data_IF_977031385220
#
_entry.id   IF_977031385220
#
_cell.length_a   1.000
_cell.length_b   1.000
_cell.length_c   1.000
_cell.angle_alpha   90.00
_cell.angle_beta   90.00
_cell.angle_gamma   90.00
#
_symmetry.space_group_name_H-M   'P 1'
#
loop_
_entity.id
_entity.type
_entity.pdbx_description
1 polymer ?
#
# COMPACT_ATOMS: atom_id res chain seq x y z
N UNK A 1 27.75 -11.92 7.70
CA UNK A 1 27.34 -11.17 6.62
C UNK A 1 27.59 -9.73 7.11
N UNK A 2 28.76 -8.97 7.13
CA UNK A 2 29.05 -7.58 7.18
C UNK A 2 27.92 -6.74 6.78
N UNK A 3 27.20 -5.67 7.56
CA UNK A 3 26.59 -4.72 7.65
C UNK A 3 27.19 -4.08 6.25
N UNK A 4 26.14 -3.73 5.32
CA UNK A 4 26.34 -3.02 4.10
C UNK A 4 26.73 -1.58 4.68
N UNK A 5 27.53 -0.85 4.17
CA UNK A 5 27.84 0.68 4.87
C UNK A 5 26.85 0.97 4.54
N UNK A 6 26.02 1.91 5.42
CA UNK A 6 25.19 2.91 5.20
C UNK A 6 25.14 3.67 3.86
N UNK A 7 26.23 4.43 3.60
CA UNK A 7 26.39 5.25 2.88
C UNK A 7 27.11 4.84 1.36
N UNK A 8 26.81 3.36 1.18
CA UNK A 8 27.09 3.07 -0.22
C UNK A 8 26.14 2.83 -1.52
N UNK A 9 26.03 3.68 -2.47
CA UNK A 9 25.20 3.24 -3.52
C UNK A 9 24.70 4.88 -3.55
N UNK A 10 23.82 4.98 -4.96
CA UNK A 10 23.44 6.12 -5.62
C UNK A 10 22.75 6.89 -4.51
N UNK A 11 22.50 8.74 -4.55
CA UNK A 11 21.77 9.14 -3.43
C UNK A 11 20.14 8.81 -3.18
N UNK A 12 19.53 8.26 -4.55
CA UNK A 12 18.43 6.98 -4.24
C UNK A 12 17.99 6.14 -4.12
N UNK A 13 19.41 5.35 -3.54
CA UNK A 13 19.36 4.31 -2.48
C UNK A 13 19.52 4.85 -1.23
N UNK A 14 20.37 5.61 -0.57
CA UNK A 14 20.40 6.64 0.81
C UNK A 14 18.85 6.82 1.07
N UNK A 15 18.09 7.48 0.22
CA UNK A 15 17.00 7.97 0.53
C UNK A 15 15.88 7.02 0.34
N UNK A 16 16.38 5.81 -0.85
CA UNK A 16 14.65 4.83 -0.17
C UNK A 16 15.29 3.75 1.37
N UNK A 17 16.38 3.83 1.90
CA UNK A 17 16.37 3.34 3.11
C UNK A 17 15.69 3.81 4.51
N UNK A 18 16.12 5.45 3.79
CA UNK A 18 15.05 5.93 5.10
C UNK A 18 13.80 6.09 4.68
N UNK A 19 13.47 6.15 3.50
CA UNK A 19 12.05 6.39 3.29
C UNK A 19 11.50 4.82 3.25
N UNK A 20 12.42 3.86 3.16
CA UNK A 20 11.82 2.24 3.64
C UNK A 20 11.47 2.44 5.63
N UNK A 21 12.06 2.89 6.47
CA UNK A 21 11.99 2.77 7.85
C UNK A 21 11.06 3.71 8.13
N UNK A 22 10.76 4.97 7.33
CA UNK A 22 9.27 5.56 7.94
C UNK A 22 8.26 5.33 6.96
N UNK A 23 8.38 4.75 6.40
CA UNK A 23 6.96 4.35 5.03
C UNK A 23 5.36 4.38 5.31
N UNK A 24 5.48 4.01 6.63
CA UNK A 24 4.00 3.58 7.91
C UNK A 24 3.69 5.06 8.43
N UNK A 25 4.98 5.76 8.42
CA UNK A 25 3.78 7.54 8.77
C UNK A 25 4.43 8.70 7.26
N UNK A 26 4.95 8.59 7.35
CA UNK A 26 5.73 9.35 5.80
C UNK A 26 4.60 9.68 5.23
N UNK A 27 4.10 8.80 4.61
CA UNK A 27 2.98 8.86 3.43
C UNK A 27 1.26 9.17 3.99
N UNK A 28 1.32 8.66 4.91
CA UNK A 28 0.21 9.24 5.73
C UNK A 28 -0.43 10.04 6.42
N UNK A 29 1.15 11.02 7.16
CA UNK A 29 1.25 12.21 7.23
C UNK A 29 1.15 13.41 5.97
N UNK A 30 1.34 12.98 5.11
CA UNK A 30 1.69 14.12 4.01
C UNK A 30 0.39 13.94 3.50
N UNK A 31 -0.89 12.66 3.13
CA UNK A 31 -1.94 12.97 2.82
C UNK A 31 -3.09 13.52 3.86
N UNK A 32 -2.74 13.56 4.71
CA UNK A 32 -3.66 14.38 5.57
C UNK A 32 -3.34 15.53 5.79
N UNK A 33 -1.42 16.19 5.49
CA UNK A 33 -1.47 17.79 5.21
C UNK A 33 -1.86 18.00 3.81
N UNK A 34 -2.17 17.34 2.88
CA UNK A 34 -2.39 17.86 1.65
C UNK A 34 -4.36 17.96 1.62
N UNK A 35 -4.67 16.95 2.90
CA UNK A 35 -6.29 16.20 2.74
C UNK A 35 -6.65 18.00 3.68
N UNK A 36 -5.85 18.66 4.30
CA UNK A 36 -6.50 19.97 4.70
C UNK A 36 -6.22 20.86 4.14
N UNK A 37 -5.60 21.03 2.73
CA UNK A 37 -5.88 22.33 1.76
C UNK A 37 -6.85 22.02 0.64
N UNK A 38 -7.56 21.05 1.30
CA UNK A 38 -8.94 20.71 0.24
C UNK A 38 -10.04 21.82 0.37
N UNK A 39 -10.96 22.43 -0.36
CA UNK A 39 -11.60 23.52 -0.24
C UNK A 39 -13.05 22.62 -1.00
N UNK A 40 -14.20 23.06 -0.63
CA UNK A 40 -15.26 22.54 -1.04
C UNK A 40 -15.56 22.93 -2.35
N UNK A 41 -15.96 22.67 -3.39
CA UNK A 41 -16.46 23.03 -4.69
C UNK A 41 -17.89 23.89 -5.12
N UNK A 42 -17.82 24.63 -5.44
CA UNK A 42 -18.95 25.89 -5.26
C UNK A 42 -20.15 25.26 -6.28
N UNK A 43 -19.45 25.05 -7.17
CA UNK A 43 -20.36 24.67 -8.44
C UNK A 43 -21.05 22.98 -8.56
N UNK A 44 -22.62 22.92 -8.47
CA UNK A 44 -22.72 21.42 -8.60
C UNK A 44 -22.00 20.53 -9.54
N UNK A 45 -21.97 20.81 -10.80
CA UNK A 45 -21.43 20.06 -11.67
C UNK A 45 -19.46 19.30 -10.59
N UNK A 46 -18.93 20.22 -10.02
CA UNK A 46 -17.91 20.36 -9.25
C UNK A 46 -17.95 19.47 -8.26
N UNK A 47 -19.14 19.33 -7.26
CA UNK A 47 -19.44 18.23 -6.43
C UNK A 47 -19.75 16.85 -7.36
N UNK A 48 -20.61 16.81 -7.91
CA UNK A 48 -20.63 15.52 -8.82
C UNK A 48 -18.83 14.97 -8.86
N UNK A 49 -18.16 15.64 -9.68
CA UNK A 49 -16.80 15.15 -10.00
C UNK A 49 -16.16 14.42 -8.70
N UNK A 50 -16.59 15.64 -7.34
CA UNK A 50 -15.28 15.30 -6.51
C UNK A 50 -16.19 13.96 -5.74
N UNK A 51 -17.50 13.62 -5.80
CA UNK A 51 -18.06 12.23 -5.34
C UNK A 51 -17.39 11.10 -6.00
N UNK A 52 -17.14 11.39 -7.85
CA UNK A 52 -16.85 10.28 -8.27
C UNK A 52 -15.27 10.35 -8.33
N UNK A 53 -14.67 11.13 -8.23
CA UNK A 53 -13.13 11.16 -7.57
C UNK A 53 -12.82 10.15 -6.11
N UNK A 54 -14.02 10.33 -5.82
CA UNK A 54 -14.20 9.98 -4.05
C UNK A 54 -14.38 8.02 -4.47
N UNK A 55 -15.41 8.02 -5.47
CA UNK A 55 -15.75 6.77 -5.28
C UNK A 55 -14.56 6.08 -6.61
N UNK A 56 -14.13 6.30 -6.96
CA UNK A 56 -12.79 6.24 -8.11
C UNK A 56 -11.61 5.55 -7.43
N UNK A 57 -11.58 7.23 -5.98
CA UNK A 57 -10.13 6.44 -5.38
C UNK A 57 -10.49 5.26 -4.33
N UNK A 58 -11.67 4.85 -3.94
CA UNK A 58 -11.99 3.97 -3.02
C UNK A 58 -12.08 2.14 -4.33
N UNK A 59 -12.55 2.67 -5.26
CA UNK A 59 -12.51 1.69 -6.08
C UNK A 59 -11.05 1.46 -6.59
N UNK A 60 -9.87 2.24 -6.72
CA UNK A 60 -8.29 1.82 -7.04
C UNK A 60 -7.39 1.58 -5.28
N UNK A 61 -7.79 2.17 -4.53
CA UNK A 61 -7.52 1.37 -3.44
C UNK A 61 -7.89 0.12 -3.22
N UNK A 62 -9.17 -0.26 -3.03
CA UNK A 62 -9.47 -1.62 -3.48
C UNK A 62 -9.30 -2.63 -4.42
N UNK A 63 -8.66 -2.11 -4.96
CA UNK A 63 -7.83 -3.21 -6.48
C UNK A 63 -6.56 -2.95 -5.77
N UNK A 64 -5.84 -2.38 -5.08
CA UNK A 64 -4.38 -2.16 -4.37
C UNK A 64 -4.69 -3.10 -3.58
N UNK A 65 -5.83 -3.08 -2.77
CA UNK A 65 -5.53 -3.85 -1.26
C UNK A 65 -5.55 -5.58 -1.58
N UNK A 66 -6.50 -5.29 -2.77
CA UNK A 66 -7.16 -7.11 -3.52
C UNK A 66 -5.29 -7.49 -3.51
N UNK A 67 -4.85 -7.01 -4.84
CA UNK A 67 -2.95 -7.19 -5.35
C UNK A 67 -1.93 -7.80 -3.57
N UNK A 68 -2.75 -6.56 -3.07
CA UNK A 68 -1.70 -6.97 -2.07
C UNK A 68 -2.04 -8.28 -1.33
N UNK A 69 -3.50 -8.22 -0.85
CA UNK A 69 -3.92 -10.08 -0.50
C UNK A 69 -3.60 -10.94 -1.37
N UNK A 70 -3.51 -11.18 -2.84
CA UNK A 70 -3.43 -12.07 -3.64
C UNK A 70 -2.06 -12.19 -3.60
N UNK A 71 -0.93 -11.54 -3.41
CA UNK A 71 0.31 -11.87 -3.12
C UNK A 71 0.65 -12.48 -2.20
N UNK A 72 0.05 -12.06 -1.17
CA UNK A 72 0.62 -12.88 0.28
C UNK A 72 0.03 -14.15 0.77
N UNK A 73 -1.39 -13.97 -0.02
CA UNK A 73 -2.23 -15.55 -0.08
C UNK A 73 -1.75 -17.10 -0.37
N UNK A 74 -1.09 -16.07 -2.09
CA UNK A 74 -0.39 -17.27 -3.11
C UNK A 74 1.29 -16.88 -2.52
N UNK A 75 2.01 -16.35 -2.34
CA UNK A 75 3.13 -16.27 -2.37
C UNK A 75 3.47 -17.51 -0.94
N UNK A 76 4.36 -18.47 -1.38
CA UNK A 76 5.63 -19.75 -0.56
C UNK A 76 6.19 -18.56 0.01
N UNK A 77 6.24 -17.14 0.45
CA UNK A 77 7.16 -16.70 1.18
C UNK A 77 7.93 -17.20 2.44
N UNK A 78 8.91 -17.49 2.30
CA UNK A 78 10.00 -17.08 3.61
C UNK A 78 10.93 -15.36 3.30
N UNK A 79 10.73 -15.02 4.30
CA UNK A 79 10.65 -13.38 4.16
C UNK A 79 11.54 -12.89 3.16
N UNK A 80 11.71 -11.86 2.03
CA UNK A 80 12.50 -10.56 2.23
C UNK A 80 12.34 -10.04 3.07
N UNK A 81 13.25 -9.16 4.36
CA UNK A 81 13.02 -8.58 5.05
C UNK A 81 12.71 -8.67 6.89
N UNK A 82 13.75 -8.04 7.27
CA UNK A 82 14.07 -8.50 8.69
C UNK A 82 14.47 -7.20 9.58
N UNK A 83 14.01 -6.65 10.14
CA UNK A 83 14.32 -5.22 11.39
C UNK A 83 14.14 -4.11 10.34
N UNK A 84 13.13 -4.14 9.54
CA UNK A 84 13.03 -2.27 9.08
C UNK A 84 14.34 -2.21 7.91
N UNK A 85 14.70 -3.40 7.81
CA UNK A 85 16.25 -3.25 6.65
C UNK A 85 15.60 -4.50 5.88
N UNK A 86 16.20 -4.15 4.35
CA UNK A 86 16.17 -5.13 3.18
C UNK A 86 16.98 -6.74 3.45
N UNK A 87 16.37 -7.56 3.35
CA UNK A 87 17.04 -9.04 3.80
C UNK A 87 16.22 -9.98 3.05
N UNK A 88 16.91 -10.75 2.34
CA UNK A 88 16.15 -11.95 1.64
C UNK A 88 17.04 -13.46 1.80
N UNK A 89 16.32 -14.32 2.92
CA UNK A 89 17.17 -15.70 2.51
C UNK A 89 17.19 -16.54 1.53
N UNK A 90 16.71 -16.39 0.41
CA UNK A 90 16.13 -16.32 -0.90
C UNK A 90 15.84 -15.83 -1.82
N UNK A 91 16.21 -15.38 -2.83
CA UNK A 91 15.52 -14.90 -3.88
C UNK A 91 14.49 -15.53 -4.45
N UNK A 92 13.09 -15.17 -4.19
CA UNK A 92 11.53 -15.16 -4.09
C UNK A 92 11.48 -14.96 -5.66
N UNK A 93 11.09 -15.90 -6.83
CA UNK A 93 10.70 -15.28 -8.13
C UNK A 93 9.58 -16.15 -8.62
N UNK A 94 9.15 -17.05 -7.82
CA UNK A 94 7.68 -17.68 -8.30
C UNK A 94 6.44 -17.10 -7.79
N UNK A 95 5.37 -17.37 -7.85
CA UNK A 95 3.94 -17.24 -7.96
C UNK A 95 3.80 -15.89 -8.55
N UNK A 96 3.13 -14.77 -7.91
CA UNK A 96 2.83 -13.07 -8.31
C UNK A 96 4.13 -12.74 -8.59
N UNK A 97 5.45 -13.03 -7.90
CA UNK A 97 6.80 -12.46 -8.06
C UNK A 97 6.96 -12.67 -9.37
N UNK A 98 6.78 -13.83 -10.12
CA UNK A 98 7.24 -14.49 -11.78
C UNK A 98 6.73 -13.03 -12.37
N UNK A 99 5.42 -12.83 -12.37
CA UNK A 99 4.57 -11.74 -13.04
C UNK A 99 5.24 -10.34 -12.81
N UNK A 100 5.41 -9.67 -11.56
CA UNK A 100 6.03 -8.63 -11.49
C UNK A 100 6.77 -8.28 -10.03
N UNK A 101 7.79 -7.96 -10.07
CA UNK A 101 9.23 -7.75 -9.02
C UNK A 101 8.77 -7.32 -8.12
N UNK A 102 7.42 -5.73 -7.59
CA UNK A 102 7.53 -5.02 -6.65
C UNK A 102 5.98 -4.88 -6.43
N UNK A 103 5.15 -5.65 -6.90
CA UNK A 103 3.98 -5.74 -6.98
C UNK A 103 2.76 -6.08 -5.63
N UNK A 104 3.83 -5.69 -4.20
CA UNK A 104 3.02 -4.97 -3.02
C UNK A 104 3.25 -3.68 -3.07
N UNK A 105 4.66 -2.94 -3.56
CA UNK A 105 4.64 -1.76 -3.45
C UNK A 105 3.96 -0.82 -5.08
N UNK A 106 3.17 -2.04 -5.91
CA UNK A 106 2.66 -1.71 -6.84
C UNK A 106 0.96 -1.27 -5.79
N UNK A 107 0.83 -2.26 -5.21
CA UNK A 107 -0.68 -2.12 -4.88
C UNK A 107 -0.70 -0.83 -3.49
N UNK A 108 0.80 -0.94 -3.08
CA UNK A 108 0.27 0.39 -2.31
C UNK A 108 0.23 2.21 -3.03
N UNK A 109 0.79 1.91 -3.92
CA UNK A 109 0.35 3.00 -5.16
C UNK A 109 -0.68 2.99 -5.06
N UNK A 110 -1.46 2.28 -5.52
CA UNK A 110 -2.65 2.33 -6.05
C UNK A 110 -3.58 2.73 -4.48
N UNK A 111 -3.22 1.78 -3.51
CA UNK A 111 -3.71 2.74 -2.24
C UNK A 111 -3.65 3.98 -2.05
N UNK A 112 -2.79 4.86 -2.32
CA UNK A 112 -1.94 5.86 -1.83
C UNK A 112 -2.58 6.97 -2.99
N UNK A 113 -2.88 6.71 -4.13
CA UNK A 113 -3.39 7.23 -5.59
C UNK A 113 -5.04 7.21 -4.94
N UNK A 114 -5.51 6.14 -4.66
CA UNK A 114 -6.84 5.92 -4.50
C UNK A 114 -7.12 7.34 -3.71
N UNK A 115 -6.20 7.55 -2.11
CA UNK A 115 -6.57 7.90 -1.35
C UNK A 115 -6.47 9.78 -1.58
N UNK A 116 -5.65 10.49 -2.89
CA UNK A 116 -5.13 11.47 -3.14
C UNK A 116 -6.60 11.51 -4.23
N UNK A 117 -7.03 10.32 -4.93
CA UNK A 117 -8.69 10.91 -5.58
C UNK A 117 -9.19 10.90 -4.72
N UNK A 118 -9.19 10.40 -3.43
CA UNK A 118 -10.59 10.75 -2.59
C UNK A 118 -10.69 11.93 -2.36
N UNK A 119 -9.67 12.84 -2.24
CA UNK A 119 -9.07 14.14 -1.58
C UNK A 119 -9.53 15.13 -2.68
N UNK A 120 -9.39 14.79 -4.21
CA UNK A 120 -9.79 15.19 -4.81
C UNK A 120 -9.68 17.18 -5.34
N UNK A 121 -8.14 16.92 -4.60
CA UNK A 121 -7.45 18.66 -4.59
C UNK A 121 -5.89 18.69 -5.57
N UNK A 122 -5.77 19.94 -6.17
CA UNK A 122 -5.15 19.97 -7.60
C UNK A 122 -3.95 20.05 -6.32
N UNK A 123 -2.86 20.00 -5.42
CA UNK A 123 -2.35 20.43 -4.89
C UNK A 123 -1.84 18.78 -4.25
N UNK A 124 -3.29 17.93 -4.00
CA UNK A 124 -3.19 16.56 -4.01
C UNK A 124 -2.40 15.78 -5.32
N UNK A 125 -2.65 16.12 -5.91
CA UNK A 125 -1.95 15.80 -7.33
C UNK A 125 -0.63 16.32 -7.74
N UNK A 126 -0.71 17.40 -7.90
CA UNK A 126 1.04 18.28 -8.21
C UNK A 126 1.95 17.88 -6.85
N UNK A 127 1.60 17.51 -5.29
CA UNK A 127 2.85 17.07 -4.50
C UNK A 127 2.81 15.56 -4.32
N UNK A 128 1.34 15.04 -4.13
CA UNK A 128 1.23 13.40 -3.96
C UNK A 128 1.74 12.29 -5.03
N UNK A 129 1.06 13.17 -5.85
CA UNK A 129 1.87 11.83 -6.94
C UNK A 129 3.03 11.41 -7.14
N UNK A 130 4.16 12.46 -7.23
CA UNK A 130 5.29 12.61 -7.72
C UNK A 130 5.71 12.84 -6.19
N UNK A 131 5.74 12.43 -4.88
CA UNK A 131 5.75 12.28 -3.90
C UNK A 131 5.76 10.72 -4.02
N UNK A 132 4.38 10.43 -4.02
CA UNK A 132 4.51 8.18 -4.12
C UNK A 132 5.61 7.57 -5.25
N UNK A 133 5.59 8.60 -6.05
CA UNK A 133 6.48 7.87 -7.20
C UNK A 133 7.95 7.79 -6.96
N UNK A 134 8.47 9.17 -6.20
CA UNK A 134 9.70 9.27 -5.86
C UNK A 134 9.84 8.07 -4.24
N UNK A 135 9.04 8.31 -3.50
CA UNK A 135 9.16 7.15 -2.52
C UNK A 135 9.40 5.65 -2.95
N UNK A 136 7.95 5.22 -3.98
CA UNK A 136 8.53 4.28 -4.03
C UNK A 136 9.93 3.47 -5.00
N UNK A 137 10.13 4.37 -5.66
CA UNK A 137 11.33 4.35 -6.63
C UNK A 137 12.33 4.30 -5.68
N UNK A 138 12.51 5.00 -5.08
CA UNK A 138 13.67 5.27 -4.03
C UNK A 138 13.77 3.81 -3.29
N UNK A 139 12.91 3.30 -2.16
CA UNK A 139 12.88 2.16 -1.57
C UNK A 139 12.91 0.97 -2.67
N UNK A 140 12.35 1.06 -3.79
CA UNK A 140 12.60 -0.48 -4.90
C UNK A 140 13.77 -0.17 -4.90
N UNK A 141 14.32 0.91 -4.99
CA UNK A 141 16.19 1.39 -6.11
C UNK A 141 16.89 0.62 -4.53
N UNK A 142 16.70 0.61 -3.58
CA UNK A 142 17.36 0.48 -2.00
C UNK A 142 17.26 -1.06 -2.45
N UNK A 143 15.95 -1.72 -2.01
CA UNK A 143 16.15 -2.87 -2.25
C UNK A 143 16.37 -3.78 -3.41
N UNK A 144 16.20 -3.34 -4.39
CA UNK A 144 17.13 -3.95 -5.86
C UNK A 144 18.79 -4.14 -5.57
N UNK A 145 19.06 -2.79 -5.05
CA UNK A 145 20.85 -2.69 -4.73
C UNK A 145 20.83 -3.90 -3.82
N UNK A 146 20.38 -4.17 -2.49
CA UNK A 146 20.77 -5.16 -1.83
C UNK A 146 20.24 -6.59 -2.08
N UNK A 147 19.58 -6.62 -3.80
CA UNK A 147 19.37 -7.81 -4.12
C UNK A 147 20.40 -8.42 -5.20
N UNK A 148 21.02 -7.02 -5.66
CA UNK A 148 21.97 -7.40 -6.31
C UNK A 148 23.17 -7.80 -5.80
N UNK A 149 23.60 -7.21 -4.77
CA UNK A 149 24.61 -7.56 -3.82
C UNK A 149 24.43 -9.17 -3.17
N UNK A 150 23.10 -9.60 -2.65
CA UNK A 150 23.57 -10.36 -2.28
C UNK A 150 23.01 -12.06 -3.17
N UNK A 151 22.50 -11.37 -4.69
CA UNK A 151 22.35 -12.73 -5.51
C UNK A 151 22.72 -12.89 -6.72
N UNK A 152 23.62 -11.60 -6.95
CA UNK A 152 24.59 -11.45 -8.45
C UNK A 152 23.29 -12.00 -9.72
N UNK A 153 24.38 -12.39 -10.72
CA UNK A 153 23.70 -13.17 -11.71
C UNK A 153 22.33 -13.48 -11.61
N UNK A 154 21.98 -14.03 -10.90
CA UNK A 154 20.45 -14.53 -10.11
C UNK A 154 19.67 -13.70 -10.47
N UNK A 155 19.83 -12.36 -9.70
CA UNK A 155 19.61 -11.25 -9.65
C UNK A 155 18.95 -10.46 -11.26
N UNK A 156 20.01 -10.48 -11.95
CA UNK A 156 20.36 -10.07 -12.90
C UNK A 156 19.42 -10.88 -14.15
N UNK A 157 19.50 -11.99 -14.09
CA UNK A 157 18.23 -13.02 -14.86
C UNK A 157 16.75 -12.28 -14.77
N UNK A 158 16.53 -12.35 -13.39
CA UNK A 158 15.31 -12.02 -13.06
C UNK A 158 14.83 -10.59 -13.64
N UNK A 159 15.75 -9.67 -13.21
CA UNK A 159 15.43 -8.47 -13.83
C UNK A 159 15.37 -8.48 -15.34
N UNK A 160 15.87 -9.44 -16.04
CA UNK A 160 15.69 -9.49 -17.29
C UNK A 160 14.21 -9.95 -17.90
N UNK A 161 14.00 -10.63 -17.30
CA UNK A 161 12.80 -11.77 -17.68
C UNK A 161 11.32 -11.14 -16.81
N UNK A 162 11.14 -10.51 -15.83
CA UNK A 162 10.02 -9.37 -14.97
C UNK A 162 9.92 -8.30 -15.53
N UNK A 163 9.15 -7.53 -15.25
CA UNK A 163 8.85 -6.24 -15.08
C UNK A 163 9.41 -5.41 -13.60
N UNK A 164 9.77 -4.28 -13.68
CA UNK A 164 9.76 -3.72 -11.98
C UNK A 164 8.54 -3.63 -11.47
N UNK A 165 7.40 -2.82 -12.14
CA UNK A 165 6.38 -2.41 -11.51
C UNK A 165 5.69 -2.91 -12.74
N UNK A 166 5.64 -3.16 -13.83
CA UNK A 166 4.53 -3.96 -14.92
C UNK A 166 3.82 -5.40 -14.29
N UNK A 167 3.12 -5.29 -15.23
CA UNK A 167 2.29 -7.02 -14.87
C UNK A 167 3.02 -8.20 -16.25
N UNK A 168 3.38 -8.52 -15.57
CA UNK A 168 3.10 -10.16 -17.07
C UNK A 168 2.34 -11.31 -17.16
N UNK A 169 1.18 -10.87 -17.78
CA UNK A 169 -0.24 -11.65 -17.42
C UNK A 169 -0.05 -12.86 -18.08
N UNK A 170 0.86 -13.05 -18.89
CA UNK A 170 1.30 -14.92 -19.31
C UNK A 170 1.53 -16.01 -18.48
N UNK A 171 0.67 -17.02 -18.09
CA UNK A 171 0.84 -17.86 -17.02
C UNK A 171 0.42 -17.80 -15.93
N UNK A 172 -0.08 -16.40 -15.84
CA UNK A 172 -1.05 -16.00 -13.99
C UNK A 172 -2.25 -16.76 -14.01
N UNK A 173 -2.88 -17.74 -14.73
CA UNK A 173 -4.10 -18.43 -14.95
C UNK A 173 -3.22 -19.64 -13.61
N UNK A 174 -2.19 -20.30 -14.09
CA UNK A 174 -1.28 -21.18 -13.95
C UNK A 174 -0.66 -21.13 -12.37
N UNK A 175 -0.30 -19.73 -12.20
CA UNK A 175 -0.08 -19.45 -10.91
C UNK A 175 -1.24 -19.35 -10.05
N UNK A 176 -2.17 -18.42 -9.98
CA UNK A 176 -3.38 -18.47 -9.38
C UNK A 176 -4.01 -20.12 -8.80
N UNK A 177 -3.27 -21.08 -9.60
CA UNK A 177 -4.05 -22.51 -9.68
C UNK A 177 -2.91 -23.34 -8.70
N UNK A 178 -1.44 -22.97 -8.90
CA UNK A 178 -0.46 -24.11 -8.35
C UNK A 178 -0.58 -23.66 -7.11
N UNK A 179 -1.16 -23.13 -6.09
CA UNK A 179 -1.11 -23.35 -4.55
C UNK A 179 -2.68 -22.81 -4.08
N UNK A 180 -3.22 -23.43 -2.94
CA UNK A 180 -4.41 -22.94 -2.38
C UNK A 180 -4.34 -21.79 -1.17
N UNK A 181 -4.74 -20.66 -1.42
CA UNK A 181 -4.97 -19.24 -1.15
C UNK A 181 -4.88 -19.75 0.60
N UNK A 182 -4.02 -19.07 0.86
CA UNK A 182 -3.92 -19.00 3.01
C UNK A 182 -4.60 -17.71 3.61
N UNK A 183 -5.54 -17.76 3.57
CA UNK A 183 -6.36 -16.90 4.20
C UNK A 183 -6.01 -16.57 5.83
N UNK A 184 -5.47 -17.36 6.65
CA UNK A 184 -5.06 -16.97 7.78
C UNK A 184 -3.40 -16.10 7.48
N UNK A 185 -2.80 -16.52 6.68
CA UNK A 185 -1.60 -15.76 6.27
C UNK A 185 -1.70 -14.23 6.03
N UNK A 186 -2.58 -14.23 5.36
CA UNK A 186 -3.29 -12.67 4.85
C UNK A 186 -3.59 -11.84 5.91
N UNK A 187 -4.45 -12.51 6.83
CA UNK A 187 -5.24 -11.79 7.84
C UNK A 187 -3.74 -11.70 9.00
N UNK A 188 -2.85 -12.52 9.24
CA UNK A 188 -1.72 -12.16 9.84
C UNK A 188 -0.96 -10.88 9.67
N UNK A 189 -0.96 -11.14 8.47
CA UNK A 189 0.39 -10.39 7.69
C UNK A 189 -0.41 -8.91 6.84
N UNK A 190 -1.71 -8.41 6.50
CA UNK A 190 -2.35 -7.38 6.15
C UNK A 190 -2.96 -7.15 7.27
N UNK A 191 -3.83 -6.97 8.30
CA UNK A 191 -5.07 -6.68 8.36
C UNK A 191 -4.86 -5.57 9.31
N UNK A 192 -3.26 -4.76 9.35
CA UNK A 192 -2.88 -3.18 9.30
C UNK A 192 -3.18 -2.30 8.60
N UNK A 193 -3.10 -2.56 7.38
CA UNK A 193 -2.95 -1.90 5.90
C UNK A 193 -4.53 -1.92 5.66
N UNK A 194 -5.62 -2.26 5.57
CA UNK A 194 -6.75 -2.47 5.48
C UNK A 194 -7.36 -0.83 6.58
N UNK A 195 -7.21 -1.58 7.61
CA UNK A 195 -7.45 -0.39 8.92
C UNK A 195 -7.24 0.71 9.40
N UNK A 196 -6.19 0.95 8.37
CA UNK A 196 -5.16 2.01 8.04
C UNK A 196 -6.01 2.97 7.17
N UNK A 197 -5.80 2.63 5.62
CA UNK A 197 -6.39 3.01 4.40
C UNK A 197 -8.31 3.68 4.88
N UNK A 198 -8.78 2.23 5.47
CA UNK A 198 -10.83 2.73 5.55
C UNK A 198 -10.75 3.89 6.65
N UNK A 199 -9.89 3.82 8.02
CA UNK A 199 -9.57 4.70 8.36
C UNK A 199 -9.53 6.06 8.18
N UNK A 200 -8.67 6.39 7.10
CA UNK A 200 -8.26 7.63 6.40
C UNK A 200 -9.42 7.95 5.40
N UNK A 201 -10.13 7.25 4.51
CA UNK A 201 -10.93 7.61 3.59
C UNK A 201 -12.17 7.93 4.28
N UNK A 202 -12.48 7.46 5.57
CA UNK A 202 -13.33 7.95 6.64
C UNK A 202 -13.13 9.07 6.56
N UNK A 203 -11.88 9.88 7.29
CA UNK A 203 -11.56 10.60 8.15
C UNK A 203 -11.86 11.74 6.98
N UNK A 204 -11.64 11.76 5.78
CA UNK A 204 -11.15 12.49 4.60
C UNK A 204 -12.81 12.80 3.98
N UNK A 205 -13.89 11.73 4.08
CA UNK A 205 -15.10 11.80 4.16
C UNK A 205 -15.73 13.56 4.88
N UNK A 206 -15.33 12.50 6.07
CA UNK A 206 -16.11 13.36 7.18
C UNK A 206 -15.56 14.50 7.36
N UNK A 207 -14.40 15.03 7.00
CA UNK A 207 -13.83 15.96 6.82
C UNK A 207 -14.29 16.92 6.08
N UNK A 208 -14.33 16.55 4.54
CA UNK A 208 -15.37 17.08 3.24
C UNK A 208 -16.49 17.29 3.46
N UNK A 209 -16.86 16.56 4.52
CA UNK A 209 -18.47 16.99 4.82
C UNK A 209 -18.87 17.90 5.29
N UNK A 210 -18.19 17.98 6.60
CA UNK A 210 -18.61 18.63 7.39
C UNK A 210 -18.14 20.40 7.37
N UNK A 211 -16.95 20.67 6.14
CA UNK A 211 -16.56 21.53 5.58
C UNK A 211 -17.28 21.94 4.64
N UNK A 212 -18.17 21.14 3.87
CA UNK A 212 -18.89 21.83 3.00
C UNK A 212 -20.39 22.21 3.65
N UNK A 213 -20.85 21.41 4.26
CA UNK A 213 -22.07 21.70 5.30
C UNK A 213 -22.24 22.14 6.08
N UNK A 214 -21.20 22.28 6.89
CA UNK A 214 -21.37 22.46 8.50
C UNK A 214 -21.30 20.78 8.95
N UNK A 215 -21.39 20.98 10.66
CA UNK A 215 -21.01 19.74 11.54
C UNK A 215 -22.61 19.17 11.55
N UNK A 216 -23.26 19.97 12.26
CA UNK A 216 -24.51 19.46 12.80
C UNK A 216 -25.43 18.76 11.60
N UNK A 217 -25.21 19.64 10.19
CA UNK A 217 -25.73 19.06 9.08
C UNK A 217 -25.26 17.79 8.52
N UNK A 218 -23.84 17.47 8.97
CA UNK A 218 -23.52 16.58 8.77
C UNK A 218 -23.65 14.91 9.36
N UNK A 219 -23.99 15.25 10.64
CA UNK A 219 -24.78 13.98 11.50
C UNK A 219 -25.11 12.66 10.61
N UNK A 220 -25.75 13.08 9.52
CA UNK A 220 -26.47 11.53 8.90
C UNK A 220 -25.43 10.84 8.12
N UNK A 221 -24.24 11.46 8.17
CA UNK A 221 -23.49 11.04 7.19
C UNK A 221 -22.11 10.31 8.03
N UNK A 222 -21.76 11.06 9.20
CA UNK A 222 -21.23 11.27 10.26
C UNK A 222 -21.32 9.34 10.92
N UNK A 223 -22.76 9.35 11.38
CA UNK A 223 -23.25 8.08 12.47
C UNK A 223 -23.11 6.49 11.52
N UNK A 224 -23.27 6.72 10.10
CA UNK A 224 -22.84 5.62 9.44
C UNK A 224 -21.73 5.50 9.34
N UNK A 225 -21.01 6.37 8.63
CA UNK A 225 -19.15 6.49 8.77
C UNK A 225 -18.66 5.92 10.18
N UNK A 226 -18.70 6.06 11.25
CA UNK A 226 -18.54 5.67 12.72
C UNK A 226 -19.10 4.32 12.66
N UNK A 227 -20.13 3.76 12.06
CA UNK A 227 -20.46 2.42 12.29
C UNK A 227 -19.69 1.51 11.50
N UNK A 228 -19.44 2.04 10.39
CA UNK A 228 -18.29 1.24 9.28
C UNK A 228 -16.99 1.23 9.98
N UNK A 229 -16.75 2.36 10.76
CA UNK A 229 -14.99 2.48 11.22
C UNK A 229 -15.13 1.27 12.40
N UNK A 230 -16.04 1.28 13.10
CA UNK A 230 -16.52 0.63 14.25
C UNK A 230 -16.31 -1.29 14.07
N UNK A 231 -16.75 -1.03 12.73
CA UNK A 231 -16.78 -2.87 12.47
C UNK A 231 -15.30 -2.57 12.27
N UNK A 232 -14.84 -2.23 11.12
CA UNK A 232 -13.35 -2.25 11.02
C UNK A 232 -12.55 -1.97 12.18
N UNK A 233 -12.68 -1.29 13.27
CA UNK A 233 -12.00 -1.49 14.42
C UNK A 233 -12.30 -2.46 14.84
N UNK A 234 -13.30 -3.34 15.32
CA UNK A 234 -13.82 -5.26 15.57
C UNK A 234 -13.02 -5.78 14.63
N UNK A 235 -12.93 -5.94 13.67
CA UNK A 235 -12.17 -6.75 12.83
C UNK A 235 -11.00 -6.35 12.66
N UNK A 236 -9.90 -4.99 13.20
CA UNK A 236 -8.68 -5.12 13.24
C UNK A 236 -8.21 -6.27 14.28
N UNK A 237 -8.80 -5.49 15.83
CA UNK A 237 -8.82 -6.05 17.20
C UNK A 237 -8.63 -7.79 16.92
N UNK A 238 -9.98 -8.39 16.62
CA UNK A 238 -10.32 -9.69 16.35
C UNK A 238 -9.26 -10.19 15.42
N UNK A 239 -8.48 -9.65 14.43
CA UNK A 239 -6.96 -10.12 13.72
C UNK A 239 -6.25 -10.28 14.61
N UNK A 240 -5.99 -8.84 15.28
CA UNK A 240 -4.92 -8.98 16.04
C UNK A 240 -5.03 -9.53 16.85
N UNK A 241 -5.98 -9.96 17.95
CA UNK A 241 -5.68 -10.97 18.73
C UNK A 241 -5.76 -12.34 18.40
N UNK A 242 -6.23 -13.16 17.16
CA UNK A 242 -5.64 -14.14 16.57
C UNK A 242 -4.52 -14.00 16.48
N UNK A 243 -3.73 -13.35 16.06
CA UNK A 243 -2.66 -12.96 15.90
C UNK A 243 -1.72 -13.58 16.85
N UNK A 244 -1.97 -12.36 18.06
CA UNK A 244 -0.93 -12.39 19.29
C UNK A 244 -1.06 -13.90 19.82
N UNK A 245 -2.49 -14.28 19.67
CA UNK A 245 -2.80 -16.12 20.26
C UNK A 245 -2.53 -17.30 19.10
N UNK A 246 -1.52 -16.70 18.74
CA UNK A 246 -0.77 -17.63 17.63
C UNK A 246 -2.19 -18.64 17.06
N UNK A 247 -3.09 -18.34 16.49
CA UNK A 247 -4.46 -19.09 16.10
C UNK A 247 -4.76 -19.00 14.88
N UNK A 248 -3.79 -18.29 14.19
CA UNK A 248 -3.51 -17.86 12.87
C UNK A 248 -2.05 -18.89 11.95
N UNK A 249 -1.91 -20.23 12.77
CA UNK A 249 -0.55 -20.62 12.45
C UNK A 249 0.26 -19.47 12.67
N UNK A 250 2.10 -20.27 12.86
CA UNK A 250 2.78 -20.00 12.49
C UNK A 250 3.28 -20.13 11.01
N UNK A 251 4.36 -18.89 10.55
CA UNK A 251 5.62 -19.26 9.41
C UNK A 251 6.13 -20.63 9.39
#
# INVERSE_FOLDING_TARGET
MSAADPSSGSPLVVIGRYAFRYRDALLPIALLGLAALWHPPDSAAGRRLDQLAFTAGVALALAGQSLRALVIGLSYIIRGGRNRTAYAERLVQEGIFGHCRNPLYVGNACIQTGMLLAINDVWAYLIGLPLIALVYRAIVAAEEHFLAEAFGDAYRDYCARVPRFGFRFSGLRATMRAAPFDWPRVVRKEYGTPFAWISILIAIAIYKEVRTVGFEASVPVIEPALVIWSVAVAAYLVARTLKKANRLGSD
#
